data_IF_700044904184
#
_entry.id   IF_700044904184
#
_cell.length_a   1.000
_cell.length_b   1.000
_cell.length_c   1.000
_cell.angle_alpha   90.00
_cell.angle_beta   90.00
_cell.angle_gamma   90.00
#
_symmetry.space_group_name_H-M   'P 1'
#
loop_
_entity.id
_entity.type
_entity.pdbx_description
1 polymer ?
#
# COMPACT_ATOMS: atom_id res chain seq x y z
N UNK A 1 -1.72 3.79 -43.85
CA UNK A 1 -2.85 4.89 -43.48
C UNK A 1 -3.45 3.88 -42.00
N UNK A 2 -2.95 3.56 -40.73
CA UNK A 2 -3.18 3.04 -39.01
C UNK A 2 -4.55 3.88 -38.99
N UNK A 3 -5.41 3.00 -38.69
CA UNK A 3 -6.69 3.35 -38.07
C UNK A 3 -6.39 3.99 -36.65
N UNK A 4 -6.61 5.28 -36.38
CA UNK A 4 -5.83 5.14 -35.04
C UNK A 4 -7.05 4.86 -33.94
N UNK A 5 -6.46 3.70 -32.97
CA UNK A 5 -7.30 2.97 -32.23
C UNK A 5 -7.89 4.28 -31.33
N UNK A 6 -9.55 4.65 -31.72
CA UNK A 6 -10.08 4.99 -30.43
C UNK A 6 -9.73 4.65 -29.15
N UNK A 7 -8.97 5.20 -28.17
CA UNK A 7 -9.26 4.66 -26.93
C UNK A 7 -10.56 4.28 -26.40
N UNK A 8 -11.37 2.99 -26.55
CA UNK A 8 -12.48 2.34 -25.79
C UNK A 8 -12.24 3.61 -24.55
N UNK A 9 -12.94 4.21 -24.49
CA UNK A 9 -13.90 5.13 -22.71
C UNK A 9 -13.70 3.61 -22.24
N UNK A 10 -13.30 4.19 -20.86
CA UNK A 10 -13.34 2.91 -19.73
C UNK A 10 -14.36 2.67 -19.34
N UNK A 11 -15.57 1.86 -18.92
CA UNK A 11 -16.49 1.38 -18.26
C UNK A 11 -16.69 2.56 -16.66
N UNK A 12 -17.24 3.24 -16.37
CA UNK A 12 -17.68 3.76 -15.11
C UNK A 12 -16.83 3.11 -13.72
N UNK A 13 -17.40 1.20 -13.89
CA UNK A 13 -17.03 1.05 -12.63
C UNK A 13 -14.95 0.97 -12.97
N UNK A 14 -14.48 1.21 -13.99
CA UNK A 14 -13.07 0.76 -14.27
C UNK A 14 -12.57 2.19 -14.28
N UNK A 15 -13.08 3.17 -14.22
CA UNK A 15 -12.88 4.53 -14.21
C UNK A 15 -12.60 4.51 -12.70
N UNK A 16 -13.84 4.41 -11.99
CA UNK A 16 -13.53 4.31 -10.58
C UNK A 16 -12.72 3.35 -9.54
N UNK A 17 -12.31 2.23 -10.22
CA UNK A 17 -11.63 1.71 -9.67
C UNK A 17 -9.90 2.31 -9.79
N UNK A 18 -9.82 2.81 -11.28
CA UNK A 18 -8.23 3.35 -11.31
C UNK A 18 -8.12 4.34 -10.58
N UNK A 19 -9.12 5.37 -10.08
CA UNK A 19 -9.05 6.54 -9.68
C UNK A 19 -8.82 6.32 -8.27
N UNK A 20 -9.63 4.94 -7.35
CA UNK A 20 -9.63 5.11 -6.21
C UNK A 20 -8.12 3.83 -6.07
N UNK A 21 -7.66 3.35 -6.84
CA UNK A 21 -6.38 2.19 -7.01
C UNK A 21 -5.03 3.77 -6.92
N UNK A 22 -5.37 4.72 -7.60
CA UNK A 22 -4.43 5.34 -7.82
C UNK A 22 -4.45 6.55 -6.15
N UNK A 23 -5.30 6.89 -5.73
CA UNK A 23 -5.85 7.28 -4.59
C UNK A 23 -4.94 6.15 -3.52
N UNK A 24 -5.11 5.55 -3.29
CA UNK A 24 -4.52 4.19 -1.82
C UNK A 24 -3.16 4.20 -2.65
N UNK A 25 -2.54 3.81 -3.76
CA UNK A 25 -1.28 4.32 -3.90
C UNK A 25 -0.64 5.73 -3.42
N UNK A 26 -0.87 6.26 -4.04
CA UNK A 26 -0.41 7.70 -3.02
C UNK A 26 -0.51 7.45 -1.84
N UNK A 27 -1.92 7.05 -1.09
CA UNK A 27 -1.68 7.22 0.61
C UNK A 27 -1.00 6.05 1.27
N UNK A 28 -0.62 5.35 0.29
CA UNK A 28 0.34 4.07 0.86
C UNK A 28 2.30 4.20 0.39
N UNK A 29 2.17 5.17 -0.80
CA UNK A 29 3.67 6.11 -0.44
C UNK A 29 3.77 6.95 0.02
N UNK A 30 2.81 7.70 0.87
CA UNK A 30 2.55 9.43 1.68
C UNK A 30 3.40 8.54 2.85
N UNK A 31 1.96 7.77 3.27
CA UNK A 31 2.46 6.93 4.52
C UNK A 31 3.69 6.35 5.12
N UNK A 32 4.12 5.31 3.83
CA UNK A 32 5.55 4.75 3.99
C UNK A 32 6.73 6.58 4.04
N UNK A 33 6.64 7.07 3.25
CA UNK A 33 7.49 8.40 3.75
C UNK A 33 7.37 8.61 5.33
N UNK A 34 5.90 8.99 5.53
CA UNK A 34 5.61 9.23 6.73
C UNK A 34 6.57 8.65 8.18
N UNK A 35 6.23 7.27 8.04
CA UNK A 35 7.14 6.27 9.14
C UNK A 35 8.55 6.31 8.80
N UNK A 36 8.98 6.47 7.45
CA UNK A 36 10.43 7.11 7.54
C UNK A 36 10.92 8.33 8.47
N UNK A 37 9.95 9.18 8.04
CA UNK A 37 9.73 10.61 8.73
C UNK A 37 10.24 10.96 10.22
N UNK A 38 9.34 9.88 10.74
CA UNK A 38 8.97 9.77 12.11
C UNK A 38 10.33 9.04 12.80
N UNK A 39 10.80 7.93 12.50
CA UNK A 39 11.87 7.52 12.64
C UNK A 39 13.01 8.04 13.33
N UNK A 40 13.36 9.15 11.67
CA UNK A 40 14.01 10.22 11.51
C UNK A 40 14.68 11.42 13.01
N UNK A 41 13.20 11.41 12.73
CA UNK A 41 12.52 12.87 13.70
C UNK A 41 12.97 11.93 15.20
N UNK A 42 12.42 10.60 15.65
CA UNK A 42 12.88 10.02 16.80
C UNK A 42 14.75 9.99 17.07
N UNK A 43 15.33 9.75 15.93
CA UNK A 43 16.63 9.28 16.06
C UNK A 43 17.53 10.81 16.24
N UNK A 44 16.61 12.05 15.21
CA UNK A 44 17.61 12.91 15.63
C UNK A 44 16.95 13.90 17.67
N UNK A 45 15.96 13.44 17.68
CA UNK A 45 15.68 13.97 18.91
C UNK A 45 16.02 13.62 20.28
N UNK A 46 16.20 11.73 19.58
CA UNK A 46 16.75 10.99 21.01
C UNK A 46 17.84 10.53 21.41
N UNK A 47 18.87 10.49 19.94
CA UNK A 47 20.06 9.09 19.95
C UNK A 47 21.04 9.84 19.07
N UNK A 48 20.69 11.24 19.05
CA UNK A 48 22.14 12.05 18.40
C UNK A 48 22.68 12.71 19.79
N UNK A 49 24.00 11.88 19.76
CA UNK A 49 25.13 12.86 20.78
C UNK A 49 25.72 13.79 20.45
N UNK A 50 27.38 14.21 21.01
CA UNK A 50 27.22 15.71 20.92
C UNK A 50 27.92 15.81 20.12
N UNK A 51 28.27 14.62 19.39
CA UNK A 51 29.23 14.37 18.27
C UNK A 51 28.56 14.31 16.86
N UNK A 52 27.43 14.48 17.31
CA UNK A 52 26.22 14.19 16.06
C UNK A 52 26.56 12.82 15.50
N UNK A 53 27.05 11.95 15.82
CA UNK A 53 26.64 10.52 16.05
C UNK A 53 25.69 10.07 16.51
N UNK A 54 25.16 8.47 15.68
CA UNK A 54 23.57 8.10 16.29
C UNK A 54 24.41 6.92 17.66
N UNK A 55 23.67 7.16 19.01
CA UNK A 55 23.94 6.55 19.78
C UNK A 55 23.23 5.82 20.26
N UNK A 56 22.79 4.67 19.73
CA UNK A 56 21.85 3.46 19.57
C UNK A 56 21.50 2.64 21.52
N UNK A 57 23.05 2.88 21.68
CA UNK A 57 23.19 2.55 23.48
C UNK A 57 21.95 3.41 24.54
N UNK A 58 21.82 4.55 24.39
CA UNK A 58 20.82 5.46 24.37
C UNK A 58 19.38 4.97 24.80
N UNK A 59 19.23 4.08 24.08
CA UNK A 59 17.71 2.89 24.23
C UNK A 59 17.70 1.96 25.09
N UNK A 60 18.66 1.57 25.75
CA UNK A 60 18.85 0.72 27.06
C UNK A 60 18.05 1.55 28.08
N UNK A 61 17.99 2.84 28.15
CA UNK A 61 17.61 3.50 29.39
C UNK A 61 15.64 3.55 29.14
N UNK A 62 14.77 2.92 29.96
CA UNK A 62 13.36 2.86 29.59
C UNK A 62 12.92 4.24 29.55
N UNK A 63 13.64 5.11 30.22
CA UNK A 63 13.23 7.27 29.74
C UNK A 63 13.03 7.67 28.23
N UNK A 64 14.61 7.07 27.54
CA UNK A 64 15.07 7.12 26.18
C UNK A 64 14.19 6.25 25.39
N UNK A 65 13.71 4.99 25.54
CA UNK A 65 12.97 4.41 24.78
C UNK A 65 11.62 5.11 24.94
N UNK A 66 10.58 5.38 25.85
CA UNK A 66 9.67 6.37 25.89
C UNK A 66 9.57 7.73 25.12
N UNK A 67 10.77 8.27 25.21
CA UNK A 67 10.84 9.76 24.58
C UNK A 67 10.95 9.32 22.73
N UNK A 68 11.83 8.25 22.46
CA UNK A 68 12.06 7.71 20.61
C UNK A 68 10.50 7.70 20.64
N UNK A 69 9.66 6.60 21.17
CA UNK A 69 8.98 6.07 20.96
C UNK A 69 7.55 7.39 20.80
N UNK A 70 7.53 8.31 21.78
CA UNK A 70 6.59 9.20 22.25
C UNK A 70 7.00 10.27 20.56
N UNK A 71 8.34 10.56 20.16
CA UNK A 71 8.50 11.40 19.19
C UNK A 71 7.94 10.82 17.53
N UNK A 72 7.78 9.47 17.60
CA UNK A 72 7.69 9.16 16.64
C UNK A 72 5.55 9.32 16.70
N UNK A 73 5.10 8.99 17.74
CA UNK A 73 3.77 8.86 17.60
C UNK A 73 3.12 10.01 17.88
N UNK A 74 3.93 11.02 18.15
CA UNK A 74 3.50 12.65 17.94
C UNK A 74 3.40 13.16 16.26
N UNK A 75 4.83 12.32 15.72
CA UNK A 75 4.60 13.05 14.36
C UNK A 75 3.62 12.07 13.71
N UNK A 76 3.21 11.00 13.92
CA UNK A 76 2.13 10.12 13.15
C UNK A 76 0.68 10.80 13.44
N UNK A 77 0.53 11.63 14.88
CA UNK A 77 -0.64 11.64 15.61
C UNK A 77 -1.18 13.38 14.49
N UNK A 78 0.33 13.92 14.30
CA UNK A 78 0.41 14.90 13.48
C UNK A 78 -0.04 14.94 11.96
N UNK A 79 0.19 14.03 11.41
CA UNK A 79 0.21 13.86 10.01
C UNK A 79 -1.27 13.34 9.86
N UNK A 80 -1.86 12.66 10.97
CA UNK A 80 -2.75 11.97 10.51
C UNK A 80 -4.26 13.13 10.57
N UNK A 81 -4.04 14.03 11.83
CA UNK A 81 -4.42 15.20 11.97
C UNK A 81 -4.88 15.73 10.72
N UNK A 82 -3.80 15.99 9.82
CA UNK A 82 -3.62 16.97 9.00
C UNK A 82 -3.89 16.17 7.79
N UNK A 83 -4.10 14.79 7.73
CA UNK A 83 -4.57 14.08 6.29
C UNK A 83 -6.29 14.22 6.57
N UNK A 84 -7.22 13.90 7.77
CA UNK A 84 -8.64 13.67 8.27
C UNK A 84 -9.23 15.02 8.44
N UNK A 85 -8.00 15.95 8.07
CA UNK A 85 -8.97 17.40 9.04
C UNK A 85 -9.85 17.27 10.23
N UNK A 86 -8.78 16.55 11.11
CA UNK A 86 -9.73 16.17 12.53
C UNK A 86 -9.30 17.33 13.44
N UNK A 87 -10.61 17.53 14.14
CA UNK A 87 -10.68 18.79 15.12
C UNK A 87 -9.77 18.09 16.61
N UNK A 88 -9.50 16.86 16.57
CA UNK A 88 -9.28 16.62 17.37
C UNK A 88 -8.53 16.99 18.50
N UNK A 89 -9.01 16.81 19.90
CA UNK A 89 -7.97 18.68 20.50
C UNK A 89 -6.44 17.81 21.15
N UNK A 90 -5.87 16.53 20.87
CA UNK A 90 -4.90 15.20 21.38
C UNK A 90 -4.63 15.53 22.56
N UNK A 91 -6.06 15.86 23.45
CA UNK A 91 -5.80 15.36 24.95
C UNK A 91 -6.51 14.16 25.16
N UNK A 92 -7.16 13.57 24.63
CA UNK A 92 -7.17 12.16 24.58
C UNK A 92 -6.74 11.19 23.75
N UNK A 93 -5.98 10.68 25.26
CA UNK A 93 -5.30 9.22 24.43
C UNK A 93 -6.28 8.35 23.15
N UNK A 94 -7.15 8.11 23.86
CA UNK A 94 -7.78 6.90 23.08
C UNK A 94 -8.40 7.32 21.90
N UNK A 95 -8.87 8.69 21.36
CA UNK A 95 -8.73 9.12 20.51
C UNK A 95 -7.36 9.41 19.53
N UNK A 96 -7.02 10.17 20.15
CA UNK A 96 -5.13 9.91 19.39
C UNK A 96 -5.06 8.21 19.32
N UNK A 97 -5.01 7.47 19.48
CA UNK A 97 -4.38 5.83 19.00
C UNK A 97 -5.42 5.33 18.22
N UNK A 98 -6.36 5.82 18.32
CA UNK A 98 -7.53 5.45 16.96
C UNK A 98 -7.59 6.41 15.81
N UNK A 99 -6.92 7.67 15.70
CA UNK A 99 -7.00 8.53 14.63
C UNK A 99 -5.23 7.58 14.27
N UNK A 100 -4.00 7.55 14.77
CA UNK A 100 -2.91 7.16 14.42
C UNK A 100 -3.57 5.98 14.01
N UNK A 101 -3.88 4.78 14.15
CA UNK A 101 -4.04 3.39 14.05
C UNK A 101 -4.79 3.37 12.76
N UNK A 102 -5.74 4.80 12.66
CA UNK A 102 -6.12 4.43 11.07
C UNK A 102 -5.87 5.07 10.11
N UNK A 103 -4.90 6.24 10.43
CA UNK A 103 -3.58 6.52 9.39
C UNK A 103 -2.64 6.28 8.93
N UNK A 104 -1.46 5.00 10.33
CA UNK A 104 -0.43 4.37 9.98
C UNK A 104 -0.29 2.96 10.42
N UNK A 105 -1.77 2.39 10.85
CA UNK A 105 -1.71 0.77 11.09
C UNK A 105 -1.27 0.61 12.55
N UNK A 106 -0.27 1.76 13.44
CA UNK A 106 -0.22 1.53 14.46
C UNK A 106 -0.79 2.09 15.24
N UNK A 107 -0.27 2.07 16.12
CA UNK A 107 -0.70 2.80 18.22
C UNK A 107 0.99 3.40 18.88
N UNK A 108 0.94 4.02 19.49
CA UNK A 108 2.03 4.43 20.71
C UNK A 108 1.85 3.64 21.43
N UNK A 109 1.17 2.76 22.30
CA UNK A 109 1.38 1.80 22.83
C UNK A 109 2.32 0.49 22.04
N UNK A 110 1.35 0.71 20.91
CA UNK A 110 2.75 -0.40 19.90
C UNK A 110 3.84 -0.19 19.39
N UNK A 111 4.14 1.08 19.55
CA UNK A 111 5.68 1.74 18.96
C UNK A 111 6.48 1.59 20.27
N UNK A 112 5.81 2.26 21.03
CA UNK A 112 6.59 1.94 22.63
C UNK A 112 6.67 0.24 23.05
N UNK A 113 5.94 -0.38 22.64
CA UNK A 113 6.19 -1.64 23.12
C UNK A 113 7.16 -2.66 21.97
N UNK A 114 7.17 -2.04 20.63
CA UNK A 114 8.21 -2.63 19.91
C UNK A 114 9.50 -1.68 20.14
N UNK A 115 10.04 -0.42 20.45
CA UNK A 115 10.92 0.00 21.05
C UNK A 115 11.93 -1.01 22.28
N UNK A 116 10.61 -1.13 23.44
CA UNK A 116 10.97 -1.33 24.62
C UNK A 116 11.53 -3.14 24.87
N UNK A 117 10.67 -3.82 23.68
CA UNK A 117 11.81 -4.70 23.05
C UNK A 117 12.82 -5.41 22.39
N UNK A 118 12.88 -4.11 21.60
CA UNK A 118 14.02 -4.61 20.99
C UNK A 118 15.14 -3.45 21.45
N UNK A 119 14.74 -2.49 22.14
CA UNK A 119 16.36 -1.47 23.06
C UNK A 119 17.28 -1.12 21.37
N UNK A 120 18.49 -1.06 21.93
CA UNK A 120 19.73 -0.46 21.11
C UNK A 120 19.92 -1.31 19.91
N UNK A 121 18.91 -2.77 19.64
CA UNK A 121 19.01 -3.57 18.59
C UNK A 121 17.42 -2.51 17.55
N UNK A 122 16.64 -0.99 17.74
CA UNK A 122 15.53 -1.05 17.25
C UNK A 122 16.58 -0.11 16.28
N UNK A 123 17.40 -0.84 14.99
CA UNK A 123 18.29 0.37 14.34
C UNK A 123 16.69 -0.30 13.17
N UNK A 124 16.99 1.12 12.42
CA UNK A 124 16.46 1.56 10.98
C UNK A 124 16.40 0.45 10.30
N UNK A 125 17.52 -0.32 10.02
CA UNK A 125 17.01 -1.88 9.38
C UNK A 125 15.96 -2.86 9.95
N UNK A 126 15.80 -3.02 11.35
CA UNK A 126 14.82 -3.60 11.88
C UNK A 126 13.36 -3.02 11.91
N UNK A 127 13.37 -1.78 11.70
CA UNK A 127 12.06 -0.85 11.95
C UNK A 127 11.76 -1.51 10.23
N UNK A 128 12.49 -0.65 9.17
CA UNK A 128 12.04 -0.53 8.11
C UNK A 128 11.01 -2.04 8.18
N UNK A 129 12.06 -2.86 8.14
CA UNK A 129 11.59 -4.83 8.09
C UNK A 129 9.86 -4.95 9.02
N UNK A 130 10.03 -4.16 9.94
CA UNK A 130 8.95 -4.47 10.85
C UNK A 130 7.58 -3.31 10.05
N UNK A 131 8.01 -2.06 9.66
CA UNK A 131 6.93 -1.33 9.12
C UNK A 131 6.80 -2.13 7.50
N UNK A 132 7.56 -2.86 7.12
CA UNK A 132 7.10 -3.24 5.26
C UNK A 132 5.81 -4.47 6.04
N UNK A 133 6.57 -5.25 6.59
CA UNK A 133 5.60 -6.77 6.78
C UNK A 133 4.72 -6.55 8.11
N UNK A 134 4.28 -5.83 9.41
CA UNK A 134 3.66 -5.26 10.00
C UNK A 134 2.50 -4.15 9.81
N UNK A 135 2.65 -2.71 9.44
CA UNK A 135 2.28 -1.42 9.06
C UNK A 135 1.76 -1.30 7.88
N UNK A 136 2.92 -1.63 6.51
CA UNK A 136 2.46 -0.68 5.36
C UNK A 136 1.71 -2.44 4.49
N UNK A 137 1.49 -3.57 5.30
CA UNK A 137 1.33 -5.08 4.41
C UNK A 137 -0.48 -4.54 4.79
N UNK A 138 -0.99 -4.67 5.87
CA UNK A 138 -2.16 -4.61 6.33
C UNK A 138 -3.06 -3.25 5.29
N UNK A 139 -1.93 -1.49 5.71
CA UNK A 139 -2.95 -0.63 5.05
C UNK A 139 -2.93 -1.12 3.46
N UNK A 140 -2.27 -1.43 2.93
CA UNK A 140 -2.03 -1.69 1.14
C UNK A 140 -2.97 -2.47 1.04
N UNK A 141 -3.26 -4.04 1.56
CA UNK A 141 -4.14 -4.11 1.62
C UNK A 141 -5.84 -4.12 1.65
N UNK A 142 -5.97 -3.32 2.79
CA UNK A 142 -7.02 -2.57 3.06
C UNK A 142 -7.70 -1.31 1.99
N UNK A 143 -6.50 -0.63 1.58
CA UNK A 143 -6.87 -0.02 0.88
C UNK A 143 -7.47 -0.55 -0.78
N UNK A 144 -6.74 -1.41 -1.09
CA UNK A 144 -6.57 -2.21 -2.25
C UNK A 144 -7.89 -2.45 -2.53
N UNK A 145 -8.87 -3.29 -1.07
CA UNK A 145 -9.51 -3.89 -0.61
C UNK A 145 -11.18 -2.97 -1.40
N UNK A 146 -10.26 -1.61 -0.42
CA UNK A 146 -11.59 -0.71 -1.22
C UNK A 146 -12.07 -0.14 -2.65
N UNK A 147 -10.43 -0.35 -3.16
CA UNK A 147 -10.32 0.06 -4.89
C UNK A 147 -11.10 -1.27 -5.46
N UNK A 148 -11.15 -2.48 -4.87
CA UNK A 148 -11.63 -4.10 -5.51
C UNK A 148 -13.13 -3.59 -5.30
N UNK A 149 -13.82 -3.67 -4.16
CA UNK A 149 -14.99 -3.76 -3.64
C UNK A 149 -15.85 -2.71 -4.72
N UNK A 150 -15.33 -1.99 -5.46
CA UNK A 150 -16.32 -1.69 -6.73
C UNK A 150 -16.59 -2.10 -7.35
N UNK A 151 -15.44 -3.22 -7.79
CA UNK A 151 -15.70 -4.09 -9.01
C UNK A 151 -16.65 -5.37 -8.66
N UNK A 152 -17.82 -5.98 -9.15
CA UNK A 152 -18.63 -7.26 -8.96
C UNK A 152 -18.05 -8.26 -10.15
N UNK A 153 -18.68 -9.49 -9.82
CA UNK A 153 -18.67 -10.70 -11.05
C UNK A 153 -19.05 -10.19 -11.98
N UNK A 154 -20.46 -9.22 -12.22
CA UNK A 154 -20.98 -8.79 -13.41
C UNK A 154 -19.84 -8.44 -14.40
N UNK A 155 -18.93 -7.20 -13.76
CA UNK A 155 -18.33 -6.62 -14.10
C UNK A 155 -17.27 -7.28 -15.42
N UNK A 156 -16.72 -8.76 -14.90
CA UNK A 156 -15.52 -9.46 -15.32
C UNK A 156 -15.97 -8.79 -16.99
N UNK A 157 -17.20 -9.06 -17.94
CA UNK A 157 -16.94 -9.19 -19.25
C UNK A 157 -16.30 -7.95 -19.67
N UNK A 158 -16.35 -6.63 -18.78
CA UNK A 158 -16.54 -5.46 -19.42
C UNK A 158 -15.07 -5.03 -19.24
N UNK A 159 -14.20 -6.07 -18.17
CA UNK A 159 -13.15 -6.03 -18.22
C UNK A 159 -12.28 -6.61 -19.24
N UNK A 160 -12.41 -7.84 -19.64
CA UNK A 160 -12.08 -7.86 -20.66
C UNK A 160 -11.73 -7.91 -22.11
N UNK A 161 -13.19 -6.69 -21.93
CA UNK A 161 -13.37 -6.24 -23.38
C UNK A 161 -12.52 -5.06 -23.44
N UNK A 162 -12.60 -4.11 -22.23
CA UNK A 162 -11.87 -3.04 -21.88
C UNK A 162 -9.82 -2.89 -22.36
N UNK A 163 -9.92 -4.25 -21.34
CA UNK A 163 -8.24 -4.81 -21.65
C UNK A 163 -7.87 -5.37 -23.06
N UNK A 164 -9.12 -5.58 -23.61
CA UNK A 164 -8.52 -6.49 -25.18
C UNK A 164 -8.07 -7.91 -25.10
N UNK A 165 -8.50 -8.05 -23.84
CA UNK A 165 -7.83 -9.64 -23.43
C UNK A 165 -8.92 -10.81 -24.31
N UNK A 166 -9.82 -10.70 -24.75
CA UNK A 166 -11.20 -11.79 -25.04
C UNK A 166 -10.02 -12.72 -25.86
N UNK A 167 -9.45 -12.55 -26.74
CA UNK A 167 -8.38 -13.31 -27.39
C UNK A 167 -8.22 -14.37 -26.94
N UNK A 168 -7.40 -13.74 -26.04
CA UNK A 168 -6.43 -14.58 -24.88
C UNK A 168 -7.22 -15.59 -24.22
N UNK A 169 -8.21 -15.01 -22.86
CA UNK A 169 -8.75 -15.52 -22.15
C UNK A 169 -10.09 -16.79 -22.34
N UNK A 170 -10.88 -17.27 -21.25
CA UNK A 170 -12.02 -17.58 -21.35
C UNK A 170 -12.76 -17.01 -20.33
N UNK A 171 -14.05 -16.11 -20.50
CA UNK A 171 -14.28 -15.30 -18.93
C UNK A 171 -14.92 -16.06 -18.47
N UNK A 172 -15.54 -17.50 -19.30
CA UNK A 172 -16.49 -18.35 -18.06
C UNK A 172 -15.48 -19.19 -17.09
N UNK A 173 -13.86 -18.69 -17.19
CA UNK A 173 -13.13 -19.34 -16.02
C UNK A 173 -12.59 -18.19 -15.55
N UNK A 174 -12.90 -17.15 -15.67
CA UNK A 174 -12.53 -15.93 -14.74
C UNK A 174 -12.92 -15.89 -13.16
N UNK A 175 -12.55 -15.51 -12.24
CA UNK A 175 -13.06 -14.41 -11.21
C UNK A 175 -12.74 -13.31 -11.18
N UNK A 176 -13.19 -12.76 -10.41
CA UNK A 176 -12.85 -11.08 -10.16
C UNK A 176 -11.56 -11.12 -9.65
N UNK A 177 -10.93 -11.89 -9.24
CA UNK A 177 -9.15 -11.70 -8.99
C UNK A 177 -8.65 -11.30 -10.15
N UNK A 178 -9.03 -12.74 -10.97
CA UNK A 178 -8.55 -12.77 -12.34
C UNK A 178 -8.55 -11.18 -13.21
N UNK A 179 -10.06 -10.91 -13.41
CA UNK A 179 -10.30 -9.97 -13.83
C UNK A 179 -9.69 -8.78 -13.47
N UNK A 180 -9.38 -8.37 -12.04
CA UNK A 180 -8.52 -7.31 -11.57
C UNK A 180 -7.19 -7.12 -12.17
N UNK A 181 -6.08 -8.52 -12.54
CA UNK A 181 -4.83 -9.21 -12.76
C UNK A 181 -5.10 -8.38 -13.86
N UNK A 182 -6.07 -8.28 -15.33
CA UNK A 182 -5.92 -7.87 -16.40
C UNK A 182 -6.01 -6.52 -16.14
N UNK A 183 -6.75 -6.04 -15.56
CA UNK A 183 -6.53 -4.31 -15.56
C UNK A 183 -5.52 -3.84 -14.87
N UNK A 184 -5.18 -4.63 -14.08
CA UNK A 184 -3.61 -4.24 -13.72
C UNK A 184 -2.18 -4.02 -14.49
N UNK A 185 -2.31 -5.79 -15.38
CA UNK A 185 -1.11 -5.69 -16.57
C UNK A 185 -1.94 -4.75 -17.48
N UNK A 186 -3.02 -4.43 -17.75
CA UNK A 186 -3.24 -3.12 -18.69
C UNK A 186 -3.18 -2.10 -18.64
N UNK A 187 -3.12 -1.33 -17.30
CA UNK A 187 -2.37 -0.04 -16.76
C UNK A 187 -0.39 -0.05 -16.33
N UNK A 188 -0.13 -0.76 -16.48
CA UNK A 188 1.18 -1.28 -16.31
C UNK A 188 1.89 -1.45 -17.76
N UNK A 189 1.23 -1.70 -18.73
CA UNK A 189 2.04 -1.80 -20.13
C UNK A 189 1.55 -1.94 -21.30
N UNK A 190 -0.25 -1.27 -20.96
CA UNK A 190 -0.84 -0.64 -22.02
C UNK A 190 -1.37 -2.40 -22.70
N UNK A 191 -0.91 -3.04 -22.72
CA UNK A 191 -1.00 -4.83 -23.33
C UNK A 191 -0.99 -5.52 -22.22
N UNK A 192 -1.69 -7.20 -22.70
CA UNK A 192 -2.17 -8.07 -22.12
C UNK A 192 -0.80 -8.94 -22.45
N UNK A 193 0.28 -9.08 -22.10
CA UNK A 193 1.57 -9.80 -22.92
C UNK A 193 0.84 -11.29 -21.72
N UNK A 194 1.52 -12.50 -22.89
CA UNK A 194 1.02 -13.99 -22.68
C UNK A 194 1.91 -14.33 -21.02
N UNK A 195 3.32 -13.66 -20.67
CA UNK A 195 4.45 -13.62 -19.95
C UNK A 195 3.69 -12.93 -18.61
N UNK A 196 2.56 -11.98 -19.12
CA UNK A 196 2.25 -10.97 -17.61
C UNK A 196 0.98 -12.14 -16.95
N UNK A 197 0.33 -12.65 -17.90
CA UNK A 197 -0.90 -13.72 -17.35
C UNK A 197 -0.29 -14.75 -16.78
N UNK A 198 0.89 -15.26 -16.97
CA UNK A 198 1.45 -16.54 -16.44
C UNK A 198 2.17 -15.82 -15.35
N UNK A 199 2.51 -14.89 -14.80
CA UNK A 199 2.78 -13.94 -13.37
C UNK A 199 1.71 -13.77 -12.55
N UNK A 200 0.56 -13.13 -12.99
CA UNK A 200 -0.40 -13.22 -12.54
C UNK A 200 -1.87 -14.06 -12.42
N UNK A 201 -1.14 -15.65 -12.38
CA UNK A 201 -1.68 -16.92 -11.72
C UNK A 201 -2.50 -17.48 -12.98
N UNK A 202 -2.56 -16.69 -14.40
CA UNK A 202 -3.54 -17.51 -15.03
C UNK A 202 -2.84 -18.93 -15.17
N UNK A 203 -3.73 -20.21 -15.11
CA UNK A 203 -3.34 -21.26 -15.13
C UNK A 203 -3.52 -21.83 -16.62
N UNK A 204 -3.35 -22.61 -17.27
CA UNK A 204 -3.84 -22.86 -19.03
C UNK A 204 -5.59 -23.29 -19.21
N UNK A 205 -6.22 -23.16 -17.98
CA UNK A 205 -7.90 -23.70 -17.59
C UNK A 205 -8.59 -22.28 -18.25
N UNK A 206 -7.81 -21.02 -17.74
CA UNK A 206 -8.50 -19.79 -18.11
C UNK A 206 -7.49 -19.26 -19.54
N UNK A 207 -7.13 -20.14 -20.43
CA UNK A 207 -6.35 -19.17 -21.53
C UNK A 207 -7.00 -20.09 -22.41
N UNK A 208 -7.70 -19.48 -23.60
CA UNK A 208 -8.32 -19.97 -24.82
C UNK A 208 -6.75 -21.05 -25.82
N UNK A 209 -7.43 -21.74 -26.19
CA UNK A 209 -5.95 -23.10 -26.91
C UNK A 209 -5.66 -22.10 -27.85
N UNK A 210 -3.95 -21.79 -28.37
CA UNK A 210 -3.42 -21.27 -28.87
C UNK A 210 -4.37 -21.19 -30.26
N UNK A 211 -4.60 -20.23 -30.93
CA UNK A 211 -4.71 -20.14 -32.75
C UNK A 211 -3.14 -19.61 -32.55
N UNK A 212 -2.69 -20.26 -33.75
CA UNK A 212 -0.86 -19.95 -34.04
C UNK A 212 -0.91 -18.45 -34.71
N UNK A 213 -1.56 -18.05 -34.20
CA UNK A 213 -1.24 -15.92 -34.73
C UNK A 213 -0.55 -15.24 -33.76
N UNK A 214 0.07 -15.42 -32.32
CA UNK A 214 0.42 -14.73 -31.37
C UNK A 214 1.94 -15.26 -31.10
N UNK A 215 2.75 -15.68 -32.58
CA UNK A 215 4.48 -16.11 -31.76
C UNK A 215 4.75 -14.43 -32.76
N UNK A 216 4.84 -13.67 -32.44
CA UNK A 216 6.32 -12.57 -32.79
C UNK A 216 6.09 -11.51 -31.27
#
# INVERSE_FOLDING_TARGET
MGKSDEKKKAPEHIEKYYKLSKKAKKLVDTTDLHHREAYDLAVNKTLLGKDNLVDYDILKEDKKQDEFAGHMADYYIGKAKDYFKSDISGKDEFENEMLMNAYTGTTRSQLKQMVNRLKERFKFDVFNKHKEEELMGPLKERLEGVARGHLNREHINDIVDYTGAGDIVKKENLDLNHAVGLLNLYDEQGIIPKKGLEKAGFRDYHLKKKDKKYKK
#
